data_IF_967619862065
#
_entry.id   IF_967619862065
#
_cell.length_a   1.000
_cell.length_b   1.000
_cell.length_c   1.000
_cell.angle_alpha   90.00
_cell.angle_beta   90.00
_cell.angle_gamma   90.00
#
_symmetry.space_group_name_H-M   'P 1'
#
loop_
_entity.id
_entity.type
_entity.pdbx_description
1 polymer ?
#
# COMPACT_ATOMS: atom_id res chain seq x y z
N UNK A 1 16.93 -34.06 44.20
CA UNK A 1 16.25 -33.54 43.56
C UNK A 1 16.20 -33.50 42.09
N UNK A 2 15.09 -33.52 41.40
CA UNK A 2 14.98 -34.43 40.33
C UNK A 2 15.11 -33.52 38.97
N UNK A 3 16.00 -33.73 38.08
CA UNK A 3 16.70 -33.61 36.67
C UNK A 3 15.52 -33.82 35.67
N UNK A 4 14.48 -34.16 36.14
CA UNK A 4 13.95 -35.28 34.90
C UNK A 4 12.69 -34.33 34.25
N UNK A 5 12.58 -32.80 34.44
CA UNK A 5 11.49 -32.12 33.92
C UNK A 5 12.00 -31.02 33.29
N UNK A 6 12.40 -31.16 32.46
CA UNK A 6 13.26 -30.15 31.29
C UNK A 6 12.59 -30.83 29.61
N UNK A 7 11.82 -30.55 29.91
CA UNK A 7 10.47 -30.54 28.43
C UNK A 7 11.53 -29.74 27.34
N UNK A 8 11.51 -30.06 26.28
CA UNK A 8 12.33 -29.54 25.68
C UNK A 8 11.26 -28.26 24.98
N UNK A 9 11.98 -26.71 25.12
CA UNK A 9 11.53 -25.30 24.68
C UNK A 9 11.28 -25.89 23.75
N UNK A 10 10.32 -25.96 22.62
CA UNK A 10 9.89 -26.00 21.44
C UNK A 10 9.89 -24.18 21.81
N UNK A 11 10.84 -23.70 20.65
CA UNK A 11 11.11 -22.54 20.57
C UNK A 11 9.85 -22.62 19.14
N UNK A 12 9.00 -21.41 19.04
CA UNK A 12 8.54 -21.38 17.73
C UNK A 12 9.32 -21.22 16.54
N UNK A 13 9.47 -22.47 16.08
CA UNK A 13 9.92 -21.96 14.46
C UNK A 13 8.86 -21.67 13.85
N UNK A 14 9.24 -19.70 13.05
CA UNK A 14 8.90 -19.10 12.75
C UNK A 14 8.32 -19.88 11.43
N UNK A 15 7.18 -20.29 11.09
CA UNK A 15 6.85 -20.88 9.44
C UNK A 15 7.45 -19.77 8.71
N UNK A 16 7.95 -19.75 7.53
CA UNK A 16 8.05 -19.23 6.45
C UNK A 16 7.01 -18.61 5.35
N UNK A 17 6.32 -19.20 5.25
CA UNK A 17 4.83 -19.46 4.64
C UNK A 17 4.28 -18.70 5.36
N UNK A 18 4.00 -18.53 6.30
CA UNK A 18 3.21 -17.59 7.77
C UNK A 18 3.74 -16.49 7.37
N UNK A 19 4.96 -16.07 7.63
CA UNK A 19 5.84 -14.45 7.21
C UNK A 19 5.73 -14.34 5.82
N UNK A 20 5.72 -14.93 4.86
CA UNK A 20 5.53 -14.23 3.60
C UNK A 20 3.85 -14.02 3.64
N UNK A 21 2.46 -14.60 3.74
CA UNK A 21 1.46 -14.15 3.71
C UNK A 21 0.73 -13.26 5.08
N UNK A 22 1.62 -12.56 5.82
CA UNK A 22 1.13 -12.17 6.70
C UNK A 22 2.05 -10.68 6.29
N UNK A 23 3.29 -10.85 5.64
CA UNK A 23 3.65 -9.43 4.59
C UNK A 23 3.02 -9.05 3.45
N UNK A 24 2.07 -9.94 2.62
CA UNK A 24 1.29 -9.70 1.95
C UNK A 24 -0.18 -9.43 1.95
N UNK A 25 -0.63 -9.38 3.39
CA UNK A 25 -1.94 -9.17 3.61
C UNK A 25 -1.68 -7.57 4.27
N UNK A 26 -0.45 -7.25 4.84
CA UNK A 26 -0.18 -6.39 5.18
C UNK A 26 -0.44 -4.70 3.89
N UNK A 27 0.23 -5.38 2.68
CA UNK A 27 0.36 -4.94 1.77
C UNK A 27 -0.52 -4.39 1.27
N UNK A 28 -1.48 -5.47 1.47
CA UNK A 28 -2.53 -5.52 0.58
C UNK A 28 -4.01 -4.60 1.18
N UNK A 29 -3.56 -4.55 2.56
CA UNK A 29 -4.45 -3.34 3.34
C UNK A 29 -4.41 -2.09 3.08
N UNK A 30 -3.33 -1.99 2.90
CA UNK A 30 -2.33 -0.61 2.48
C UNK A 30 -2.66 -0.43 0.98
N UNK A 31 -2.65 -0.80 -0.12
CA UNK A 31 -2.43 -0.95 -1.52
C UNK A 31 -4.22 -0.94 -1.66
N UNK A 32 -5.12 -1.83 -1.27
CA UNK A 32 -6.61 -1.34 -1.21
C UNK A 32 -7.06 0.00 -1.42
N UNK A 33 -6.35 0.96 -0.17
CA UNK A 33 -6.73 1.91 -0.34
C UNK A 33 -5.64 3.17 -0.93
N UNK A 34 -4.58 2.78 -0.54
CA UNK A 34 -3.61 3.58 -1.56
C UNK A 34 -3.49 3.81 -2.89
N UNK A 35 -3.74 3.09 -3.95
CA UNK A 35 -3.65 2.67 -4.94
C UNK A 35 -4.59 3.44 -5.71
N UNK A 36 -6.20 3.14 -5.72
CA UNK A 36 -6.88 3.88 -6.01
C UNK A 36 -6.72 5.53 -5.73
N UNK A 37 -6.81 6.15 -4.66
CA UNK A 37 -6.24 7.32 -4.01
C UNK A 37 -5.28 7.72 -4.87
N UNK A 38 -4.25 6.91 -5.06
CA UNK A 38 -2.76 7.73 -5.58
C UNK A 38 -3.64 8.14 -7.53
N UNK A 39 -4.20 6.66 -7.81
CA UNK A 39 -4.31 7.05 -9.21
C UNK A 39 -5.40 8.59 -9.47
N UNK A 40 -6.35 8.61 -8.87
CA UNK A 40 -7.25 9.73 -8.83
C UNK A 40 -6.25 11.24 -8.14
N UNK A 41 -5.67 10.99 -7.39
CA UNK A 41 -4.38 12.33 -7.35
C UNK A 41 -3.98 12.67 -8.37
N UNK A 42 -2.71 11.26 -9.28
CA UNK A 42 -2.75 11.39 -10.38
C UNK A 42 -3.32 11.71 -11.87
N UNK A 43 -4.68 11.75 -12.00
CA UNK A 43 -5.49 11.85 -12.81
C UNK A 43 -5.47 13.46 -12.53
N UNK A 44 -6.19 13.70 -11.53
CA UNK A 44 -6.15 15.39 -11.42
C UNK A 44 -5.21 16.24 -11.53
N UNK A 45 -4.14 15.59 -10.98
CA UNK A 45 -2.93 16.61 -11.21
C UNK A 45 -2.52 16.41 -12.63
N UNK A 46 -2.51 15.39 -13.49
CA UNK A 46 -2.35 15.41 -14.65
C UNK A 46 -3.00 16.32 -15.81
N UNK A 47 -4.54 16.12 -15.25
CA UNK A 47 -5.53 17.05 -16.12
C UNK A 47 -4.76 18.29 -15.68
N UNK A 48 -4.47 18.69 -14.14
CA UNK A 48 -4.67 20.31 -14.63
C UNK A 48 -3.07 20.71 -14.78
N UNK A 49 -2.06 19.44 -14.66
CA UNK A 49 -0.76 19.96 -15.38
C UNK A 49 -0.69 19.93 -17.16
N UNK A 50 -1.71 19.02 -17.51
CA UNK A 50 -1.97 19.46 -19.01
C UNK A 50 -2.64 21.04 -19.30
N UNK A 51 -3.31 21.40 -18.81
CA UNK A 51 -4.55 22.54 -18.43
C UNK A 51 -3.95 23.58 -18.91
N UNK A 52 -2.57 23.68 -17.50
CA UNK A 52 -1.74 24.92 -17.18
C UNK A 52 -0.32 25.01 -18.12
N UNK A 53 0.19 23.70 -18.29
CA UNK A 53 1.10 23.88 -19.79
C UNK A 53 0.96 24.00 -21.17
N UNK A 54 -0.56 23.46 -21.57
CA UNK A 54 -0.97 23.91 -22.52
C UNK A 54 -1.80 25.44 -22.97
N UNK A 55 -2.02 25.63 -21.84
CA UNK A 55 -2.73 27.43 -22.08
C UNK A 55 -3.78 27.35 -22.48
N UNK A 56 -4.55 26.33 -21.94
CA UNK A 56 -5.51 26.05 -22.40
C UNK A 56 -6.86 26.66 -21.98
N UNK A 57 -7.52 27.87 -23.04
CA UNK A 57 -8.41 28.41 -22.12
C UNK A 57 -9.92 28.61 -21.14
N UNK A 58 -9.79 28.57 -20.38
CA UNK A 58 -10.99 28.08 -19.55
C UNK A 58 -12.37 27.82 -20.16
N UNK A 59 -12.82 28.76 -20.66
CA UNK A 59 -13.99 28.49 -22.00
C UNK A 59 -14.06 27.07 -22.89
N UNK A 60 -13.37 26.39 -22.98
CA UNK A 60 -12.67 25.46 -23.64
C UNK A 60 -12.95 24.55 -22.80
N UNK A 61 -12.30 24.39 -21.38
CA UNK A 61 -11.95 23.20 -21.01
C UNK A 61 -11.44 23.90 -19.63
N UNK A 62 -12.55 23.77 -18.29
CA UNK A 62 -12.26 24.21 -17.00
C UNK A 62 -10.83 22.88 -16.42
N UNK A 63 -10.00 23.63 -15.25
CA UNK A 63 -9.32 23.28 -14.81
C UNK A 63 -10.24 22.80 -13.36
N UNK A 64 -9.48 21.16 -12.52
CA UNK A 64 -10.21 20.73 -11.72
C UNK A 64 -9.53 21.47 -10.45
N UNK A 65 -8.67 22.22 -10.65
CA UNK A 65 -8.49 23.47 -9.65
C UNK A 65 -7.86 24.81 -10.19
#
# INVERSE_FOLDING_TARGET
MSLADQAPVTLPTVDIEEQQRARREKINRIAKWTLPSLVLVLSVLGWHLYVTLAEVPHYILPGPV
#
